data_IF_580199938861
#
_entry.id   IF_580199938861
#
_cell.length_a   1.000
_cell.length_b   1.000
_cell.length_c   1.000
_cell.angle_alpha   90.00
_cell.angle_beta   90.00
_cell.angle_gamma   90.00
#
_symmetry.space_group_name_H-M   'P 1'
#
loop_
_entity.id
_entity.type
_entity.pdbx_description
1 polymer ?
#
# COMPACT_ATOMS: atom_id res chain seq x y z
N UNK A 1 6.55 -22.54 -19.00
CA UNK A 1 7.02 -21.12 -18.09
C UNK A 1 8.11 -21.87 -16.91
N UNK A 2 9.66 -22.17 -16.71
CA UNK A 2 10.17 -22.23 -15.34
C UNK A 2 9.48 -21.34 -14.54
N UNK A 3 9.01 -22.52 -12.95
CA UNK A 3 8.74 -22.17 -11.95
C UNK A 3 9.98 -21.53 -11.49
N UNK A 4 9.79 -19.70 -11.58
CA UNK A 4 10.65 -18.93 -10.50
C UNK A 4 10.12 -19.63 -8.98
N UNK A 5 11.17 -19.77 -8.70
CA UNK A 5 11.13 -20.14 -6.74
C UNK A 5 11.70 -18.81 -6.08
N UNK A 6 10.10 -18.56 -5.98
CA UNK A 6 10.48 -17.18 -4.86
C UNK A 6 10.54 -17.51 -3.48
N UNK A 7 10.84 -17.17 -2.08
CA UNK A 7 11.29 -17.49 -0.66
C UNK A 7 9.35 -17.78 -0.79
N UNK A 8 9.21 -18.46 0.09
CA UNK A 8 7.92 -18.69 0.59
C UNK A 8 7.62 -17.66 1.81
N UNK A 9 6.64 -16.56 2.22
CA UNK A 9 6.90 -15.72 3.16
C UNK A 9 7.81 -14.33 2.69
N UNK A 10 8.26 -14.04 1.91
CA UNK A 10 9.22 -12.93 1.72
C UNK A 10 8.51 -11.68 2.19
N UNK A 11 7.26 -11.54 2.34
CA UNK A 11 6.66 -10.16 3.11
C UNK A 11 7.46 -10.68 4.44
N UNK A 12 6.99 -11.65 4.96
CA UNK A 12 6.91 -12.30 6.38
C UNK A 12 8.25 -11.98 6.90
N UNK A 13 9.01 -12.48 5.95
CA UNK A 13 10.53 -11.89 6.61
C UNK A 13 11.25 -10.64 5.99
N UNK A 14 10.61 -9.87 5.48
CA UNK A 14 11.15 -8.41 5.03
C UNK A 14 10.91 -8.03 6.24
N UNK A 15 9.15 -7.95 6.51
CA UNK A 15 8.87 -7.55 7.72
C UNK A 15 9.64 -7.91 9.25
N UNK A 16 9.75 -8.62 8.88
CA UNK A 16 10.86 -9.36 10.45
C UNK A 16 12.17 -9.09 10.49
N UNK A 17 12.37 -8.76 9.45
CA UNK A 17 14.22 -8.82 9.12
C UNK A 17 15.06 -7.25 8.57
N UNK A 18 13.98 -6.29 8.05
CA UNK A 18 14.25 -5.20 7.93
C UNK A 18 13.78 -3.96 8.78
N UNK A 19 14.35 -2.88 9.54
CA UNK A 19 14.03 -1.95 9.72
C UNK A 19 14.01 -0.91 8.80
N UNK A 20 14.24 -0.71 7.87
CA UNK A 20 13.96 0.78 6.73
C UNK A 20 14.37 -0.09 5.14
N UNK A 21 13.99 1.14 4.42
CA UNK A 21 13.92 0.24 3.37
C UNK A 21 15.26 0.23 2.52
N UNK A 22 16.97 1.01 2.89
CA UNK A 22 17.90 0.04 2.51
C UNK A 22 17.92 -1.43 3.20
N UNK A 23 17.88 -1.69 4.21
CA UNK A 23 17.73 -3.06 4.14
C UNK A 23 16.59 -4.02 3.38
N UNK A 24 15.34 -3.40 2.94
CA UNK A 24 14.73 -4.27 2.14
C UNK A 24 15.61 -4.03 0.56
N UNK A 25 16.05 -2.89 0.09
CA UNK A 25 16.61 -3.08 -1.13
C UNK A 25 18.28 -3.94 -1.05
N UNK A 26 18.93 -4.03 -0.09
CA UNK A 26 19.68 -4.99 0.19
C UNK A 26 19.33 -6.61 0.02
N UNK A 27 18.22 -6.87 0.05
CA UNK A 27 17.72 -8.28 -0.23
C UNK A 27 16.95 -8.00 -1.83
N UNK A 28 17.06 -6.99 -2.34
CA UNK A 28 16.23 -7.23 -3.68
C UNK A 28 16.24 -8.37 -5.02
N UNK A 29 17.60 -9.53 -4.60
CA UNK A 29 17.66 -10.78 -4.72
C UNK A 29 16.55 -11.66 -5.00
N UNK A 30 15.98 -11.55 -3.65
CA UNK A 30 14.72 -12.27 -3.28
C UNK A 30 13.20 -12.18 -3.99
N UNK A 31 13.61 -10.61 -4.83
CA UNK A 31 12.62 -10.71 -5.53
C UNK A 31 12.34 -11.15 -7.26
N UNK A 32 11.76 -12.14 -6.56
CA UNK A 32 11.76 -13.07 -8.10
C UNK A 32 10.72 -13.30 -8.54
N UNK A 33 9.56 -12.93 -7.98
CA UNK A 33 8.36 -12.94 -8.93
C UNK A 33 7.74 -11.51 -9.48
N UNK A 34 6.52 -11.52 -10.76
CA UNK A 34 5.94 -9.64 -10.98
C UNK A 34 5.30 -9.30 -9.93
N UNK A 35 5.70 -8.34 -9.41
CA UNK A 35 4.81 -7.85 -8.51
C UNK A 35 5.41 -6.23 -8.04
N UNK A 36 4.50 -5.25 -7.59
CA UNK A 36 4.88 -4.00 -7.67
C UNK A 36 4.95 -3.93 -5.84
N UNK A 37 5.81 -3.34 -5.60
CA UNK A 37 6.62 -2.83 -3.70
C UNK A 37 6.04 -1.21 -3.80
N UNK A 38 5.73 -0.91 -2.63
CA UNK A 38 5.78 0.32 -2.21
C UNK A 38 6.10 -0.04 -0.95
N UNK A 39 7.56 0.70 -0.64
CA UNK A 39 7.85 0.23 0.84
C UNK A 39 8.32 2.06 1.30
N UNK A 40 8.76 2.00 2.50
CA UNK A 40 8.59 3.27 3.05
C UNK A 40 9.00 2.77 5.03
N UNK A 41 9.77 3.88 4.88
CA UNK A 41 10.77 4.39 6.17
C UNK A 41 10.32 5.89 6.91
N UNK A 42 11.11 6.14 8.22
CA UNK A 42 11.26 7.84 8.55
C UNK A 42 12.08 8.73 7.76
N UNK A 43 12.56 8.08 6.78
CA UNK A 43 13.74 9.10 5.68
C UNK A 43 13.15 8.78 4.64
N UNK A 44 12.51 8.00 4.01
CA UNK A 44 12.43 7.77 2.60
C UNK A 44 11.21 6.73 1.93
N UNK A 45 10.69 6.78 0.91
CA UNK A 45 9.84 5.87 0.10
C UNK A 45 10.55 5.29 -0.86
N UNK A 46 10.28 3.60 -1.38
CA UNK A 46 10.54 3.41 -2.93
C UNK A 46 9.20 2.74 -3.19
N UNK A 47 9.22 2.41 -4.28
CA UNK A 47 8.83 1.71 -5.30
C UNK A 47 9.29 1.23 -6.11
N UNK A 48 9.39 -0.10 -6.06
CA UNK A 48 10.11 -1.38 -6.90
C UNK A 48 9.08 -2.22 -7.60
N UNK A 49 9.60 -1.87 -8.98
CA UNK A 49 8.71 -3.16 -9.99
C UNK A 49 9.63 -4.19 -10.44
N UNK A 50 8.67 -5.25 -10.18
CA UNK A 50 9.76 -6.54 -10.95
C UNK A 50 8.74 -7.20 -11.61
N UNK A 51 9.99 -7.31 -13.10
CA UNK A 51 8.90 -8.13 -14.25
C UNK A 51 9.38 -9.50 -14.61
N UNK A 52 8.57 -10.01 -15.49
CA UNK A 52 8.32 -11.47 -16.02
C UNK A 52 9.84 -11.84 -15.80
N UNK A 53 10.86 -11.43 -16.54
CA UNK A 53 12.14 -11.49 -17.11
C UNK A 53 12.97 -12.11 -15.90
N UNK A 54 12.41 -10.74 -14.41
CA UNK A 54 13.71 -10.52 -13.45
C UNK A 54 14.00 -8.86 -13.94
N UNK A 55 13.85 -8.54 -14.53
CA UNK A 55 14.12 -7.27 -14.86
C UNK A 55 13.57 -6.20 -13.46
N UNK A 56 14.04 -5.66 -13.28
CA UNK A 56 13.70 -4.67 -11.57
C UNK A 56 13.62 -3.09 -11.88
N UNK A 57 13.02 -1.97 -12.07
CA UNK A 57 13.31 -0.61 -11.29
C UNK A 57 13.14 -0.28 -9.88
N UNK A 58 13.77 0.57 -9.35
CA UNK A 58 13.43 1.31 -8.27
C UNK A 58 13.39 2.87 -8.21
N UNK A 59 12.51 3.05 -7.76
CA UNK A 59 12.45 4.84 -7.83
C UNK A 59 11.99 5.07 -6.73
N UNK A 60 12.95 6.29 -5.85
CA UNK A 60 13.01 6.48 -4.46
C UNK A 60 12.64 8.08 -4.14
N UNK A 61 12.12 8.11 -3.16
CA UNK A 61 12.19 9.94 -2.64
C UNK A 61 12.51 9.63 -1.60
N UNK A 62 13.45 10.83 -0.67
CA UNK A 62 13.45 10.96 0.70
C UNK A 62 12.44 12.26 0.82
N UNK A 63 12.54 12.90 -0.04
CA UNK A 63 11.16 14.17 0.54
C UNK A 63 10.15 14.25 -1.10
N UNK A 64 9.29 14.32 -1.19
CA UNK A 64 8.14 14.41 -2.31
C UNK A 64 6.84 13.06 -2.14
N UNK A 65 6.47 12.52 -2.96
CA UNK A 65 5.15 11.50 -3.58
C UNK A 65 5.81 10.64 -4.36
N UNK A 66 5.22 9.31 -4.21
CA UNK A 66 5.30 8.32 -5.18
C UNK A 66 3.81 7.39 -5.19
N UNK A 67 3.52 6.84 -6.10
CA UNK A 67 2.29 6.55 -6.34
C UNK A 67 2.75 5.07 -7.26
N UNK A 68 1.66 4.15 -7.13
CA UNK A 68 1.58 3.45 -7.93
C UNK A 68 0.16 2.49 -8.07
N UNK A 69 -0.17 1.75 -9.18
CA UNK A 69 -1.40 0.91 -9.50
C UNK A 69 -0.91 -0.32 -9.54
N UNK A 70 -1.25 -0.81 -10.72
CA UNK A 70 -1.61 -2.20 -11.19
C UNK A 70 -0.92 -2.43 -12.89
N UNK A 71 0.24 -1.42 -13.30
CA UNK A 71 1.05 -1.72 -14.38
C UNK A 71 2.09 -0.80 -14.27
N UNK A 72 3.47 -1.21 -14.69
CA UNK A 72 4.68 -0.86 -14.64
C UNK A 72 4.69 0.82 -15.89
N UNK A 73 5.41 1.66 -14.78
CA UNK A 73 5.15 3.04 -15.10
C UNK A 73 7.37 3.38 -15.80
N UNK A 74 8.19 2.60 -14.73
CA UNK A 74 9.79 2.57 -14.94
C UNK A 74 10.19 1.38 -15.68
N UNK A 75 9.90 0.70 -16.27
CA UNK A 75 10.33 -0.37 -16.74
C UNK A 75 9.00 -1.01 -17.96
N UNK A 76 9.61 -0.94 -19.05
CA UNK A 76 8.88 -1.69 -20.04
C UNK A 76 9.33 -2.92 -20.55
N UNK A 77 9.04 -4.29 -19.79
CA UNK A 77 9.39 -5.76 -20.33
C UNK A 77 8.42 -6.13 -21.78
N UNK A 78 9.68 -6.75 -22.50
CA UNK A 78 9.73 -6.61 -23.74
C UNK A 78 8.32 -7.63 -24.21
N UNK A 79 7.94 -8.86 -23.09
CA UNK A 79 7.37 -9.81 -23.26
C UNK A 79 5.60 -9.35 -23.03
N UNK A 80 5.22 -8.26 -22.30
CA UNK A 80 4.38 -7.69 -21.99
C UNK A 80 2.68 -7.80 -22.83
N UNK A 81 2.25 -8.79 -23.03
CA UNK A 81 1.14 -8.77 -24.40
C UNK A 81 -0.03 -7.89 -23.54
N UNK A 82 -0.18 -7.45 -22.45
CA UNK A 82 -1.36 -6.97 -21.87
C UNK A 82 -1.06 -5.46 -21.48
N UNK A 83 -2.00 -4.90 -22.36
CA UNK A 83 -1.85 -3.15 -21.70
C UNK A 83 -2.32 -2.93 -20.40
N UNK A 84 -1.97 -1.84 -19.66
CA UNK A 84 -2.46 -1.42 -18.70
C UNK A 84 -4.05 -2.09 -18.94
N UNK A 85 -4.75 -2.15 -17.80
CA UNK A 85 -6.14 -2.33 -17.82
C UNK A 85 -6.63 -0.82 -17.44
N UNK A 86 -8.04 -0.62 -18.12
CA UNK A 86 -8.76 1.45 -17.70
C UNK A 86 -9.05 1.47 -16.36
N UNK A 87 -8.84 0.56 -15.36
CA UNK A 87 -9.27 0.68 -14.06
C UNK A 87 -7.37 1.05 -13.66
N UNK A 88 -6.50 0.47 -13.77
CA UNK A 88 -5.05 0.89 -13.60
C UNK A 88 -4.61 2.33 -13.91
N UNK A 89 -5.27 2.50 -14.94
CA UNK A 89 -4.61 3.54 -15.63
C UNK A 89 -5.36 5.22 -14.94
N UNK A 90 -6.66 4.99 -14.77
CA UNK A 90 -7.45 5.76 -14.75
C UNK A 90 -6.65 5.89 -13.22
N UNK A 91 -6.87 5.12 -12.26
CA UNK A 91 -6.50 5.67 -10.71
C UNK A 91 -5.46 6.00 -10.49
N UNK A 92 -4.59 6.12 -11.51
CA UNK A 92 -2.83 6.28 -11.91
C UNK A 92 -2.52 7.35 -11.54
N UNK A 93 -3.69 8.28 -12.93
CA UNK A 93 -3.88 9.56 -13.34
C UNK A 93 -4.50 10.29 -12.30
N UNK A 94 -5.56 10.12 -11.95
CA UNK A 94 -6.40 10.49 -10.65
C UNK A 94 -5.42 10.93 -9.38
N UNK A 95 -4.83 9.65 -9.00
CA UNK A 95 -3.95 9.82 -7.63
C UNK A 95 -2.79 10.52 -8.14
N UNK A 96 -2.08 10.71 -8.96
CA UNK A 96 -1.35 11.74 -9.84
C UNK A 96 -1.95 13.47 -9.32
N UNK A 97 -3.31 13.47 -10.22
CA UNK A 97 -3.75 14.45 -9.85
C UNK A 97 -4.00 15.25 -8.62
N UNK A 98 -4.26 14.39 -7.12
CA UNK A 98 -4.44 14.49 -5.87
C UNK A 98 -3.57 14.63 -5.04
N UNK A 99 -2.01 14.19 -5.61
CA UNK A 99 -0.69 14.28 -5.46
C UNK A 99 -0.28 15.83 -6.33
N UNK A 100 -0.82 16.68 -6.96
CA UNK A 100 -0.40 17.58 -7.36
C UNK A 100 -1.02 18.85 -6.44
N UNK A 101 -1.84 18.61 -5.49
CA UNK A 101 -2.61 19.94 -4.76
C UNK A 101 -0.99 20.60 -3.67
N UNK A 102 -1.24 21.52 -4.34
CA UNK A 102 -0.12 22.93 -3.16
C UNK A 102 -0.22 22.82 -1.82
N UNK A 103 -1.13 22.29 -1.09
CA UNK A 103 -1.39 21.90 0.28
C UNK A 103 -0.26 20.88 0.76
N UNK A 104 0.82 21.47 0.71
CA UNK A 104 2.00 20.59 1.78
C UNK A 104 2.62 21.16 2.85
N UNK A 105 3.01 20.27 3.82
CA UNK A 105 2.77 19.00 3.51
C UNK A 105 1.74 18.03 3.63
N UNK A 106 0.78 17.12 3.10
CA UNK A 106 -0.48 16.48 3.48
C UNK A 106 -0.17 15.55 4.60
N UNK A 107 -1.19 15.79 5.20
CA UNK A 107 -1.72 14.91 6.39
C UNK A 107 -1.98 13.48 5.96
N UNK A 108 -2.65 12.67 7.24
CA UNK A 108 -3.41 11.44 6.77
C UNK A 108 -4.52 12.12 6.67
N UNK A 109 -5.78 13.04 6.94
CA UNK A 109 -6.44 13.05 7.11
C UNK A 109 -6.90 13.80 4.89
N UNK A 110 -5.69 14.31 4.27
CA UNK A 110 -5.65 14.35 3.10
C UNK A 110 -5.91 12.86 2.78
N UNK A 111 -4.48 12.19 3.01
CA UNK A 111 -4.85 10.34 2.50
C UNK A 111 -6.07 9.23 2.72
N UNK A 112 -7.09 9.82 4.10
CA UNK A 112 -8.26 9.63 4.03
C UNK A 112 -8.66 9.82 2.76
N UNK A 113 -9.01 11.18 2.35
CA UNK A 113 -10.04 11.82 1.41
C UNK A 113 -9.68 10.90 0.11
N UNK A 114 -8.09 11.02 -0.24
CA UNK A 114 -8.00 10.35 -1.44
C UNK A 114 -8.10 9.10 -1.40
N UNK A 115 -8.09 8.08 -0.77
CA UNK A 115 -8.79 6.88 -0.58
C UNK A 115 -9.90 6.04 -0.72
N UNK A 116 -10.93 7.78 -0.24
CA UNK A 116 -12.23 7.57 -0.23
C UNK A 116 -12.56 8.35 -2.10
N UNK A 117 -11.43 8.76 -2.68
CA UNK A 117 -12.21 8.99 -3.93
C UNK A 117 -13.06 8.53 -5.20
N UNK A 118 -14.28 8.67 -5.69
CA UNK A 118 -15.20 8.19 -6.08
C UNK A 118 -15.41 8.28 -7.15
N UNK A 119 -14.84 9.59 -8.13
CA UNK A 119 -14.72 10.81 -9.13
C UNK A 119 -14.99 9.91 -10.59
N UNK A 120 -14.21 8.40 -10.28
CA UNK A 120 -14.32 8.06 -12.00
C UNK A 120 -15.67 6.41 -11.56
N UNK A 121 -16.77 6.61 -11.06
CA UNK A 121 -18.15 5.99 -10.56
C UNK A 121 -17.17 4.40 -10.17
N UNK A 122 -18.10 3.40 -10.50
CA UNK A 122 -17.77 2.07 -9.31
C UNK A 122 -16.38 1.44 -9.55
N UNK A 123 -16.04 1.54 -10.92
CA UNK A 123 -14.93 0.37 -11.54
C UNK A 123 -13.18 1.29 -11.32
N UNK A 124 -13.34 2.05 -11.88
CA UNK A 124 -12.35 3.33 -12.28
C UNK A 124 -11.78 3.98 -11.25
N UNK A 125 -12.33 4.49 -9.87
CA UNK A 125 -12.17 5.53 -8.93
C UNK A 125 -11.45 4.19 -7.82
N UNK A 126 -10.37 5.55 -7.15
CA UNK A 126 -9.88 4.97 -6.21
C UNK A 126 -10.39 4.09 -5.35
N UNK A 127 -11.71 4.22 -4.59
CA UNK A 127 -12.50 3.82 -3.95
C UNK A 127 -13.44 3.00 -4.85
N UNK A 128 -13.00 1.74 -5.02
CA UNK A 128 -13.83 0.93 -6.34
C UNK A 128 -15.06 0.46 -4.86
N UNK A 129 -16.16 0.56 -5.70
CA UNK A 129 -17.63 -0.36 -5.18
C UNK A 129 -17.99 -1.34 -6.37
N UNK A 130 -17.05 -1.50 -7.20
CA UNK A 130 -18.08 -2.78 -7.95
C UNK A 130 -19.46 -2.20 -9.37
N UNK A 131 -19.41 -2.19 -10.65
CA UNK A 131 -20.64 -2.00 -10.91
C UNK A 131 -21.57 -3.31 -11.17
N UNK A 132 -20.88 -4.31 -10.85
CA UNK A 132 -21.20 -5.29 -10.71
C UNK A 132 -21.05 -6.23 -9.63
N UNK A 133 -21.58 -8.16 -9.06
CA UNK A 133 -20.94 -8.00 -8.22
C UNK A 133 -19.76 -9.29 -7.88
N UNK A 134 -19.59 -9.36 -9.00
CA UNK A 134 -18.20 -10.08 -9.81
C UNK A 134 -16.72 -9.03 -10.07
N UNK A 135 -17.20 -7.48 -10.15
CA UNK A 135 -16.43 -6.89 -10.44
C UNK A 135 -15.54 -6.24 -8.98
N UNK A 136 -14.46 -6.30 -9.25
CA UNK A 136 -13.51 -5.86 -8.37
C UNK A 136 -14.17 -4.34 -7.01
N UNK A 137 -13.58 -4.16 -6.20
CA UNK A 137 -14.53 -3.58 -5.04
C UNK A 137 -12.98 -3.25 -3.87
N UNK A 138 -12.68 -1.95 -3.64
CA UNK A 138 -12.24 -2.18 -2.69
C UNK A 138 -12.41 -2.41 -1.33
N UNK A 139 -11.63 -3.23 -0.71
CA UNK A 139 -12.01 -3.90 0.61
C UNK A 139 -11.57 -3.69 2.09
N UNK A 140 -10.14 -2.59 1.14
CA UNK A 140 -9.80 -2.30 2.94
C UNK A 140 -9.08 -0.46 2.07
N UNK A 141 -8.68 0.18 3.23
CA UNK A 141 -7.29 1.59 3.03
C UNK A 141 -6.97 0.76 4.55
N UNK A 142 -5.52 1.10 3.77
CA UNK A 142 -4.35 0.91 4.61
C UNK A 142 -3.69 2.12 4.39
N UNK A 143 -3.71 2.71 5.81
CA UNK A 143 -2.40 4.00 5.82
C UNK A 143 -1.76 4.08 7.31
N UNK A 144 -0.24 4.01 6.73
CA UNK A 144 0.54 4.14 7.40
C UNK A 144 1.16 5.74 7.97
N UNK A 145 0.94 6.12 9.06
CA UNK A 145 1.75 7.45 9.51
C UNK A 145 3.39 7.35 10.32
N UNK A 146 4.26 6.86 10.14
CA UNK A 146 5.59 7.07 10.43
C UNK A 146 6.45 8.38 10.28
N UNK A 147 5.68 9.24 11.77
CA UNK A 147 6.11 10.27 12.27
C UNK A 147 8.50 10.24 12.70
N UNK A 148 8.59 11.67 12.41
CA UNK A 148 10.41 11.67 12.50
C UNK A 148 10.32 11.30 13.81
N UNK A 149 9.34 11.39 14.73
CA UNK A 149 10.00 10.75 16.20
C UNK A 149 8.46 10.66 16.54
N UNK A 150 8.39 9.51 17.63
CA UNK A 150 7.32 8.73 17.90
C UNK A 150 7.21 7.72 17.74
N UNK A 151 5.88 7.02 17.81
CA UNK A 151 5.54 5.33 17.20
C UNK A 151 4.54 5.60 15.92
N UNK A 152 4.91 4.95 14.75
CA UNK A 152 4.09 5.16 13.68
C UNK A 152 2.61 4.64 14.01
N UNK A 153 1.46 5.04 13.85
CA UNK A 153 0.38 4.91 13.37
C UNK A 153 -0.61 4.11 12.27
N UNK A 154 -1.06 3.45 12.40
CA UNK A 154 -1.75 2.95 11.54
C UNK A 154 -3.50 2.82 11.29
N UNK A 155 -4.38 3.61 10.34
CA UNK A 155 -5.45 3.92 9.65
C UNK A 155 -5.69 2.72 9.26
N UNK A 156 -6.86 2.16 9.79
CA UNK A 156 -7.03 0.82 9.22
C UNK A 156 -8.61 1.08 8.61
N UNK A 157 -9.66 0.99 7.40
CA UNK A 157 -10.53 0.94 7.05
C UNK A 157 -10.94 -0.53 6.58
N UNK A 158 -12.05 -1.24 7.07
CA UNK A 158 -12.57 -2.20 6.46
C UNK A 158 -13.59 -2.38 5.80
N UNK A 159 -14.16 -2.98 4.75
CA UNK A 159 -15.30 -2.63 3.52
C UNK A 159 -15.75 -3.87 2.97
N UNK A 160 -16.19 -5.02 4.29
CA UNK A 160 -16.25 -6.53 3.44
C UNK A 160 -17.71 -6.24 2.65
N UNK A 161 -17.96 -6.98 2.00
CA UNK A 161 -19.54 -7.42 1.37
C UNK A 161 -20.28 -7.64 1.86
N UNK A 162 -21.66 -7.07 2.35
CA UNK A 162 -22.36 -7.25 3.08
C UNK A 162 -22.39 -6.75 4.65
N UNK A 163 -21.53 -6.54 5.09
CA UNK A 163 -20.68 -5.95 6.77
C UNK A 163 -21.26 -4.45 6.61
N UNK A 164 -21.24 -3.81 7.54
CA UNK A 164 -20.62 -2.19 7.80
C UNK A 164 -19.62 -2.77 8.02
N UNK A 165 -19.08 -1.01 7.38
CA UNK A 165 -17.51 -0.50 7.17
C UNK A 165 -17.07 -0.67 8.56
N UNK A 166 -16.14 -1.19 8.96
CA UNK A 166 -15.18 -0.92 10.22
C UNK A 166 -13.97 -0.15 10.27
N UNK A 167 -13.66 0.73 11.40
CA UNK A 167 -12.68 1.43 11.38
C UNK A 167 -11.67 0.99 12.77
N UNK A 168 -10.87 1.34 12.25
CA UNK A 168 -9.43 1.02 13.07
C UNK A 168 -7.87 1.93 12.98
N UNK A 169 -8.11 2.47 13.94
CA UNK A 169 -7.10 3.45 14.11
C UNK A 169 -6.11 2.82 16.21
N UNK A 170 -5.16 2.78 15.31
CA UNK A 170 -3.86 2.19 16.27
C UNK A 170 -2.87 2.66 16.41
N UNK A 171 -1.55 2.75 17.66
CA UNK A 171 -0.54 2.62 17.43
C UNK A 171 0.29 1.72 17.49
N UNK A 172 1.25 1.45 16.41
CA UNK A 172 1.65 0.02 15.93
C UNK A 172 2.49 -0.34 17.13
N UNK A 173 3.30 0.50 17.95
CA UNK A 173 4.54 0.31 19.27
C UNK A 173 3.21 -0.53 20.10
N UNK A 174 2.09 0.09 20.58
CA UNK A 174 0.89 -0.66 21.63
C UNK A 174 0.87 -2.08 20.79
N UNK A 175 0.59 -1.84 19.56
CA UNK A 175 0.05 -3.32 19.06
C UNK A 175 1.05 -4.39 19.14
N UNK A 176 2.18 -4.35 19.13
CA UNK A 176 3.10 -5.06 19.10
C UNK A 176 3.68 -5.53 20.31
N UNK A 177 3.30 -5.09 21.49
CA UNK A 177 3.09 -5.35 22.77
C UNK A 177 2.22 -6.65 23.16
N UNK A 178 1.48 -6.73 22.51
CA UNK A 178 0.34 -7.98 22.83
C UNK A 178 1.15 -9.47 22.16
N UNK A 179 1.61 -10.22 23.46
CA UNK A 179 1.73 -11.41 22.96
C UNK A 179 0.96 -12.63 23.44
N UNK A 180 0.76 -13.42 22.42
CA UNK A 180 -0.01 -14.54 22.20
C UNK A 180 -1.06 -14.75 21.40
N UNK A 181 -1.05 -13.38 20.60
CA UNK A 181 -2.47 -13.43 19.49
C UNK A 181 -1.90 -13.26 18.19
N UNK A 182 -2.78 -14.21 17.95
CA UNK A 182 -2.59 -14.55 16.43
C UNK A 182 -3.87 -13.79 15.20
N UNK A 183 -4.44 -12.68 16.32
CA UNK A 183 -5.21 -12.02 15.59
C UNK A 183 -5.67 -10.84 16.24
N UNK A 184 -5.72 -9.70 15.94
CA UNK A 184 -6.28 -8.39 16.59
C UNK A 184 -7.77 -8.23 16.36
N UNK A 185 -8.80 -8.48 17.18
CA UNK A 185 -10.40 -7.86 17.10
C UNK A 185 -10.68 -6.49 16.56
N UNK A 186 -10.96 -6.21 15.37
CA UNK A 186 -10.86 -4.66 14.68
C UNK A 186 -12.25 -3.80 15.75
N UNK A 187 -12.89 -4.45 16.54
CA UNK A 187 -13.66 -3.90 17.84
C UNK A 187 -13.02 -3.83 19.26
N UNK A 188 -11.45 -4.13 18.97
CA UNK A 188 -10.73 -3.74 20.45
C UNK A 188 -10.89 -2.35 21.06
N UNK A 189 -10.66 -2.32 21.82
CA UNK A 189 -9.71 -0.57 22.40
C UNK A 189 -8.81 -0.33 22.01
N UNK A 190 -7.73 -1.01 21.66
CA UNK A 190 -6.67 -0.45 20.72
C UNK A 190 -7.15 -0.35 19.29
N UNK A 191 -8.03 -0.65 18.67
CA UNK A 191 -8.54 -0.24 17.32
C UNK A 191 -9.62 1.09 17.62
N UNK A 192 -9.53 1.60 18.67
CA UNK A 192 -10.36 3.21 18.83
C UNK A 192 -9.58 4.22 18.64
N UNK A 193 -7.88 4.05 18.76
CA UNK A 193 -7.28 5.11 18.94
C UNK A 193 -7.10 5.18 20.81
N UNK A 194 -5.86 5.06 21.41
CA UNK A 194 -6.19 5.73 22.71
C UNK A 194 -5.91 6.99 22.94
N UNK A 195 -6.94 7.49 23.63
CA UNK A 195 -7.26 8.78 23.67
C UNK A 195 -6.43 9.23 24.63
N UNK A 196 -5.34 9.97 23.91
CA UNK A 196 -4.29 10.36 24.76
C UNK A 196 -4.67 11.58 25.40
N UNK A 197 -4.76 11.60 26.58
CA UNK A 197 -5.05 12.85 27.95
C UNK A 197 -3.44 13.47 27.55
#
# INVERSE_FOLDING_TARGET
>A
RKRVDQKKGLMSHLLARCANVEDVLKQIELFRRPVFYLVGDRRQIAVIEVAPDGSRSITRADSGTLHHTNHYCAIDPPDLKRKPGASSTNRSARIEELLKNPHRPYTVDDFIRFSEDKAAGPDNSIWRTGSAPHKTRTLATWLVSIPASGSPRLYLKTAAPGEAERLCRLAVDDALQITGRDRMPLDSDLCKGGSTK
#
